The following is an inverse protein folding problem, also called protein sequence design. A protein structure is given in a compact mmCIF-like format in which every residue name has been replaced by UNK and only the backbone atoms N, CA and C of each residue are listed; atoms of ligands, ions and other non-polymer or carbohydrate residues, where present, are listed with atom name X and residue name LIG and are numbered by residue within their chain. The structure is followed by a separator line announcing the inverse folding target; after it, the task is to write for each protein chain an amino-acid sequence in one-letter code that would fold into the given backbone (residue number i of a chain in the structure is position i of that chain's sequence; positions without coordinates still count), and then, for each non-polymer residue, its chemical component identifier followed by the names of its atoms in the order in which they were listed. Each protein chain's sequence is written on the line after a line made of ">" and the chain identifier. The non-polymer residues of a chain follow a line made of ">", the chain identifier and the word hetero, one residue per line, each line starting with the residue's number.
data_IF_167660801797
#
_entry.id   IF_167660801797
#
_cell.length_a   1.000
_cell.length_b   1.000
_cell.length_c   1.000
_cell.angle_alpha   90.00
_cell.angle_beta   90.00
_cell.angle_gamma   90.00
#
_symmetry.space_group_name_H-M   'P 1'
#
loop_
_entity.id
_entity.type
_entity.pdbx_description
1 polymer ?
#
# COMPACT_ATOMS: atom_id res chain seq x y z
N UNK A 1 39.48 -21.96 -25.96
CA UNK A 1 38.85 -20.61 -26.10
C UNK A 1 37.79 -20.20 -25.02
N UNK A 2 37.88 -19.45 -24.45
CA UNK A 2 37.66 -19.19 -22.73
C UNK A 2 36.13 -18.82 -23.34
N UNK A 3 35.22 -19.09 -22.81
CA UNK A 3 33.69 -18.75 -22.89
C UNK A 3 33.88 -17.44 -21.94
N UNK A 4 33.57 -16.15 -22.55
CA UNK A 4 33.29 -14.65 -21.83
C UNK A 4 32.24 -15.21 -20.68
N UNK A 5 31.73 -15.39 -19.59
CA UNK A 5 30.86 -15.22 -18.70
C UNK A 5 30.78 -13.93 -19.08
N UNK A 6 29.71 -13.45 -19.77
CA UNK A 6 28.95 -12.36 -20.16
C UNK A 6 28.10 -12.14 -18.77
N UNK A 7 28.58 -11.44 -17.81
CA UNK A 7 27.86 -11.28 -16.55
C UNK A 7 26.65 -11.21 -16.05
N UNK A 8 26.06 -10.48 -17.41
CA UNK A 8 24.63 -10.08 -17.54
C UNK A 8 23.99 -10.50 -18.76
N UNK A 9 22.99 -11.80 -18.48
CA UNK A 9 21.96 -12.28 -19.62
C UNK A 9 21.89 -10.87 -20.90
N UNK A 10 21.66 -11.17 -22.12
CA UNK A 10 21.67 -10.62 -23.33
C UNK A 10 20.18 -10.24 -23.04
N UNK A 11 19.29 -10.81 -21.85
CA UNK A 11 18.21 -10.77 -21.81
C UNK A 11 17.29 -9.93 -20.65
N UNK A 12 18.68 -9.45 -20.08
CA UNK A 12 18.17 -8.51 -18.82
C UNK A 12 18.89 -6.96 -18.82
N UNK A 13 17.78 -6.39 -19.07
CA UNK A 13 18.12 -4.42 -19.51
C UNK A 13 18.72 -3.55 -18.08
N UNK A 14 17.97 -3.89 -17.09
CA UNK A 14 18.71 -3.41 -15.58
C UNK A 14 18.36 -4.65 -14.67
N UNK A 15 19.23 -4.61 -13.94
CA UNK A 15 19.50 -5.04 -12.28
C UNK A 15 19.60 -4.58 -11.18
N UNK A 16 18.11 -4.31 -10.31
CA UNK A 16 18.32 -3.18 -9.81
C UNK A 16 18.35 -4.01 -7.42
N UNK A 17 19.38 -3.42 -7.10
CA UNK A 17 19.25 -4.26 -5.73
C UNK A 17 18.01 -3.51 -4.68
N UNK A 18 17.37 -4.01 -3.81
CA UNK A 18 16.75 -4.01 -3.34
C UNK A 18 16.16 -4.10 -1.81
N UNK A 19 16.84 -3.08 -1.28
CA UNK A 19 16.66 -3.72 0.41
C UNK A 19 15.28 -4.02 0.48
N UNK A 20 14.50 -4.95 1.31
CA UNK A 20 13.38 -5.26 2.06
C UNK A 20 13.09 -4.48 3.03
N UNK A 21 12.32 -3.67 3.46
CA UNK A 21 12.10 -2.66 4.87
C UNK A 21 10.62 -3.79 5.52
N UNK A 22 10.81 -3.63 6.59
CA UNK A 22 10.10 -4.47 7.71
C UNK A 22 9.00 -4.00 7.96
N UNK A 23 7.51 -4.60 7.61
CA UNK A 23 6.81 -5.00 6.74
C UNK A 23 5.73 -4.13 7.26
N UNK A 24 5.71 -3.94 8.95
CA UNK A 24 5.01 -2.99 9.87
C UNK A 24 4.57 -2.09 9.91
N UNK A 25 5.78 -0.69 9.12
CA UNK A 25 5.95 0.78 8.57
C UNK A 25 5.68 0.42 7.14
N UNK A 26 4.60 -0.65 6.88
CA UNK A 26 4.17 -0.20 5.47
C UNK A 26 3.11 1.24 5.07
N UNK A 27 4.21 1.92 4.06
CA UNK A 27 3.85 3.12 3.91
C UNK A 27 1.98 3.45 3.03
N UNK A 28 1.51 2.15 2.89
CA UNK A 28 0.50 1.96 2.73
C UNK A 28 -0.81 2.10 3.90
N UNK A 29 -0.59 1.02 4.86
CA UNK A 29 -1.05 1.22 6.33
C UNK A 29 -1.51 2.46 6.77
N UNK A 30 -0.46 3.18 7.39
CA UNK A 30 -0.24 4.54 7.75
C UNK A 30 -1.25 5.62 7.25
N UNK A 31 -1.35 5.80 5.45
CA UNK A 31 -2.30 6.44 6.00
C UNK A 31 -3.92 6.28 5.63
N UNK A 32 -4.57 5.34 5.67
CA UNK A 32 -5.33 4.33 6.12
C UNK A 32 -5.89 4.17 7.23
N UNK A 33 -5.07 4.33 8.36
CA UNK A 33 -5.60 4.34 9.41
C UNK A 33 -5.60 5.42 10.49
N UNK A 34 -4.81 6.58 9.24
CA UNK A 34 -5.06 8.02 9.57
C UNK A 34 -6.35 8.21 9.25
N UNK A 35 -6.66 7.95 8.07
CA UNK A 35 -8.08 8.75 7.43
C UNK A 35 -9.33 7.96 8.29
N UNK A 36 -8.97 6.78 8.48
CA UNK A 36 -10.50 5.76 9.28
C UNK A 36 -10.23 6.54 10.64
N UNK A 37 -9.19 7.23 11.28
CA UNK A 37 -9.03 7.60 12.42
C UNK A 37 -10.25 8.91 12.66
N UNK A 38 -9.69 9.72 11.43
CA UNK A 38 -10.14 10.87 11.22
C UNK A 38 -11.74 10.93 11.19
N UNK A 39 -12.26 9.55 10.20
CA UNK A 39 -13.54 9.80 9.69
C UNK A 39 -14.53 9.34 10.92
N UNK A 40 -13.79 8.30 11.29
CA UNK A 40 -14.69 7.79 12.78
C UNK A 40 -14.59 8.83 13.85
N UNK A 41 -13.56 9.74 14.06
CA UNK A 41 -13.42 10.94 15.14
C UNK A 41 -14.92 11.74 14.44
N UNK A 42 -14.43 12.04 13.63
CA UNK A 42 -15.94 13.05 13.13
C UNK A 42 -17.40 12.64 13.10
N UNK A 43 -17.55 10.87 13.25
CA UNK A 43 -18.66 10.28 12.43
C UNK A 43 -19.09 10.94 14.57
N UNK A 44 -18.55 10.11 15.62
CA UNK A 44 -18.69 9.78 16.55
C UNK A 44 -19.20 11.51 17.23
N UNK A 45 -17.83 12.20 17.25
CA UNK A 45 -18.14 13.59 17.44
C UNK A 45 -18.74 14.64 17.41
N UNK A 46 -18.89 14.87 15.97
CA UNK A 46 -19.23 15.49 15.10
C UNK A 46 -20.82 15.54 14.39
N UNK A 47 -20.90 14.66 14.17
CA UNK A 47 -22.20 14.01 13.39
C UNK A 47 -23.51 13.38 14.36
N UNK A 48 -22.55 12.62 14.92
CA UNK A 48 -23.39 12.05 16.09
C UNK A 48 -23.74 10.57 15.78
N UNK A 49 -23.74 9.37 16.76
CA UNK A 49 -23.51 8.03 15.94
C UNK A 49 -24.96 7.57 15.66
N UNK A 50 -25.71 7.97 16.36
CA UNK A 50 -27.50 7.74 16.50
C UNK A 50 -28.26 8.33 15.39
N UNK A 51 -27.88 9.63 14.59
CA UNK A 51 -28.60 10.21 13.94
C UNK A 51 -27.73 9.84 12.11
N UNK A 52 -26.68 9.29 11.97
CA UNK A 52 -26.10 9.16 10.61
C UNK A 52 -25.65 7.64 11.05
N UNK A 53 -25.91 6.73 11.95
CA UNK A 53 -25.36 5.54 11.87
C UNK A 53 -25.34 4.61 10.44
N UNK A 54 -25.87 4.80 9.81
CA UNK A 54 -25.70 4.42 8.38
C UNK A 54 -24.83 4.60 7.16
N UNK A 55 -24.70 5.90 7.60
CA UNK A 55 -23.91 6.94 6.55
C UNK A 55 -22.43 6.28 7.14
N UNK A 56 -21.70 6.57 8.52
CA UNK A 56 -20.35 6.57 8.79
C UNK A 56 -20.13 4.94 8.89
N UNK A 57 -21.27 4.27 9.04
CA UNK A 57 -20.58 2.28 8.39
C UNK A 57 -20.15 2.69 6.98
N UNK A 58 -20.97 3.36 5.96
CA UNK A 58 -20.75 3.58 4.68
C UNK A 58 -19.42 3.51 4.51
N UNK A 59 -18.87 4.93 5.34
CA UNK A 59 -17.44 5.52 4.99
C UNK A 59 -16.39 4.62 5.73
N UNK A 60 -16.72 3.88 6.83
CA UNK A 60 -16.06 2.96 6.74
C UNK A 60 -15.34 2.02 5.70
N UNK A 61 -16.67 1.64 5.59
CA UNK A 61 -17.01 0.19 4.29
C UNK A 61 -15.70 1.18 2.88
N UNK A 62 -15.98 2.43 2.64
CA UNK A 62 -15.54 2.57 1.35
C UNK A 62 -14.09 2.80 1.51
N UNK A 63 -13.39 3.41 2.91
CA UNK A 63 -12.48 3.61 3.05
C UNK A 63 -11.51 1.94 3.25
N UNK A 64 -12.29 1.25 3.42
CA UNK A 64 -11.52 -0.36 3.54
C UNK A 64 -11.19 -0.72 2.09
N UNK A 65 -12.76 -1.15 1.35
CA UNK A 65 -12.15 -1.32 0.37
C UNK A 65 -11.49 -0.25 -0.85
N UNK A 66 -11.13 0.81 -0.47
CA UNK A 66 -10.30 1.51 -1.14
C UNK A 66 -8.59 1.21 -0.36
N UNK A 67 -8.33 0.63 1.16
CA UNK A 67 -7.36 -0.37 1.20
C UNK A 67 -7.27 -1.37 0.99
N UNK A 68 -8.16 -2.39 0.53
CA UNK A 68 -8.08 -3.35 -0.11
C UNK A 68 -7.70 -3.56 -1.48
N UNK A 69 -8.12 -2.10 -2.53
CA UNK A 69 -7.52 -2.06 -3.41
C UNK A 69 -6.28 -1.45 -3.87
N UNK A 70 -5.90 -1.00 -3.06
CA UNK A 70 -4.15 -0.43 -3.20
C UNK A 70 -3.68 -1.58 -2.17
N UNK A 71 -3.77 -2.99 -1.41
CA UNK A 71 -2.88 -3.75 -1.66
C UNK A 71 -2.87 -4.73 -2.54
N UNK A 72 -4.29 -5.08 -2.86
CA UNK A 72 -3.94 -5.51 -4.36
C UNK A 72 -3.09 -5.11 -5.88
N UNK A 73 -3.49 -3.48 -5.78
CA UNK A 73 -2.59 -3.20 -6.48
C UNK A 73 -0.89 -3.26 -6.44
N UNK A 74 -0.38 -3.62 -4.93
CA UNK A 74 0.93 -3.59 -4.46
C UNK A 74 0.85 -5.03 -5.00
N UNK A 75 -0.10 -5.95 -5.18
CA UNK A 75 0.81 -7.59 -5.32
C UNK A 75 0.81 -7.73 -7.04
N UNK A 76 0.03 -6.87 -7.25
CA UNK A 76 -0.06 -7.18 -8.80
C UNK A 76 0.76 -6.28 -9.90
N UNK A 77 1.58 -5.45 -9.42
CA UNK A 77 2.29 -4.23 -9.99
C UNK A 77 3.98 -4.31 -9.07
N UNK A 78 4.78 -5.39 -9.44
CA UNK A 78 6.19 -5.66 -9.17
C UNK A 78 6.59 -3.94 -8.76
N UNK A 79 6.77 -2.74 -10.22
CA UNK A 79 6.62 -1.55 -9.79
C UNK A 79 6.45 -0.69 -8.69
N UNK A 80 5.07 -1.14 -8.33
CA UNK A 80 4.35 -0.39 -7.19
C UNK A 80 5.16 -1.50 -5.65
N UNK A 81 5.03 -2.27 -5.87
CA UNK A 81 5.55 -3.20 -4.77
C UNK A 81 7.02 -2.84 -4.57
N UNK A 82 8.18 -2.11 -5.37
CA UNK A 82 9.47 -1.99 -4.99
C UNK A 82 9.41 -0.95 -4.52
N UNK A 83 8.36 -0.05 -5.20
CA UNK A 83 8.60 1.42 -4.99
C UNK A 83 8.17 1.80 -3.40
N UNK A 84 6.80 0.74 -2.90
CA UNK A 84 6.43 0.94 -1.68
C UNK A 84 7.06 0.09 -0.46
N UNK A 85 7.90 -0.98 -0.87
CA UNK A 85 8.62 -2.08 -0.42
C UNK A 85 9.74 -2.03 0.05
N UNK A 86 10.75 -1.12 -0.86
CA UNK A 86 12.30 -1.54 -1.19
C UNK A 86 12.79 0.19 -1.02
N UNK A 87 13.74 0.71 -0.41
CA UNK A 87 14.43 1.24 -0.99
C UNK A 87 15.22 0.73 -1.89
N UNK A 88 15.56 2.00 -2.79
CA UNK A 88 17.03 1.88 -3.62
C UNK A 88 18.37 2.13 -2.66
#
# INVERSE_FOLDING_TARGET
>A
MADKIDRVDDLVQSVSLHNPRILIFNGYILPFLILETIWIYGWIFIYGVEDYFHEGLVGIGGIGVLQVFLCLCCQWSVHIYCFLNCSS
#
